data_IF_642684406430
#
_entry.id   IF_642684406430
#
_cell.length_a   1.000
_cell.length_b   1.000
_cell.length_c   1.000
_cell.angle_alpha   90.00
_cell.angle_beta   90.00
_cell.angle_gamma   90.00
#
_symmetry.space_group_name_H-M   'P 1'
#
loop_
_entity.id
_entity.type
_entity.pdbx_description
1 polymer ?
#
# COMPACT_ATOMS: atom_id res chain seq x y z
N UNK A 1 -15.12 -0.26 -13.47
CA UNK A 1 -15.54 0.56 -11.80
C UNK A 1 -14.10 1.96 -12.22
N UNK A 2 -14.50 3.39 -11.91
CA UNK A 2 -13.63 4.24 -11.52
C UNK A 2 -12.84 3.70 -10.59
N UNK A 3 -11.36 4.28 -10.69
CA UNK A 3 -10.65 3.88 -9.71
C UNK A 3 -10.70 4.72 -8.53
N UNK A 4 -11.23 4.63 -7.39
CA UNK A 4 -11.80 5.84 -6.00
C UNK A 4 -10.35 6.41 -5.99
N UNK A 5 -10.11 7.84 -6.47
CA UNK A 5 -9.00 9.26 -6.08
C UNK A 5 -9.25 9.52 -4.82
N UNK A 6 -8.85 9.33 -3.89
CA UNK A 6 -8.99 9.58 -2.33
C UNK A 6 -8.17 11.30 -2.63
N UNK A 7 -9.06 12.44 -1.89
CA UNK A 7 -8.18 13.61 -1.37
C UNK A 7 -7.10 13.56 -0.87
N UNK A 8 -6.29 14.34 -1.56
CA UNK A 8 -4.52 14.31 -1.36
C UNK A 8 -3.91 14.64 0.14
N UNK A 9 -4.92 14.79 1.12
CA UNK A 9 -4.51 15.16 2.65
C UNK A 9 -5.07 14.29 3.29
N UNK A 10 -5.91 13.30 2.84
CA UNK A 10 -6.48 12.00 3.41
C UNK A 10 -5.48 11.03 2.81
N UNK A 11 -4.75 11.07 1.66
CA UNK A 11 -3.84 9.79 1.24
C UNK A 11 -2.43 10.65 1.99
N UNK A 12 -2.30 11.45 2.68
CA UNK A 12 -1.32 11.91 3.63
C UNK A 12 -0.98 10.99 5.16
N UNK A 13 -2.62 11.15 5.62
CA UNK A 13 -2.62 10.88 6.63
C UNK A 13 -2.50 9.27 6.60
N UNK A 14 -3.16 8.49 5.15
CA UNK A 14 -2.50 7.10 4.96
C UNK A 14 -1.65 6.94 4.81
N UNK A 15 -0.44 7.54 4.42
CA UNK A 15 0.82 6.95 3.85
C UNK A 15 1.16 7.37 5.38
N UNK A 16 1.27 8.39 6.53
CA UNK A 16 1.56 8.28 7.66
C UNK A 16 1.32 7.23 8.73
N UNK A 17 0.03 6.57 8.49
CA UNK A 17 -0.32 5.58 9.07
C UNK A 17 0.32 4.00 8.92
N UNK A 18 0.39 4.08 7.25
CA UNK A 18 1.24 2.98 6.77
C UNK A 18 2.47 2.81 7.81
N UNK A 19 3.28 4.01 7.26
CA UNK A 19 4.35 3.89 8.07
C UNK A 19 4.35 3.84 9.49
N UNK A 20 3.78 4.26 10.40
CA UNK A 20 3.12 3.60 11.67
C UNK A 20 2.96 2.12 11.94
N UNK A 21 2.48 1.59 11.12
CA UNK A 21 1.68 0.38 10.73
C UNK A 21 3.56 -0.43 10.42
N UNK A 22 4.12 -0.01 9.42
CA UNK A 22 5.32 -0.42 9.42
C UNK A 22 6.61 -0.68 10.49
N UNK A 23 6.40 0.81 11.42
CA UNK A 23 7.27 0.38 12.34
C UNK A 23 6.39 -0.54 13.53
N UNK A 24 5.63 -0.17 13.72
CA UNK A 24 4.82 -1.68 14.54
C UNK A 24 5.34 -3.33 14.00
N UNK A 25 5.24 -3.33 12.97
CA UNK A 25 5.33 -4.96 12.57
C UNK A 25 6.56 -5.34 12.90
N UNK A 26 8.00 -4.03 12.30
CA UNK A 26 8.69 -4.00 12.27
C UNK A 26 9.60 -4.89 13.89
N UNK A 27 8.86 -4.36 15.01
CA UNK A 27 9.42 -4.76 16.31
C UNK A 27 8.58 -6.21 16.44
N UNK A 28 7.39 -6.01 16.01
CA UNK A 28 6.74 -7.42 16.57
C UNK A 28 7.01 -8.92 16.59
N UNK A 29 8.52 -8.73 15.83
CA UNK A 29 9.46 -10.33 15.47
C UNK A 29 9.01 -11.09 14.33
N UNK A 30 8.03 -10.23 12.99
CA UNK A 30 7.53 -11.40 12.11
C UNK A 30 8.91 -11.64 11.59
N UNK A 31 8.89 -12.82 10.67
CA UNK A 31 10.16 -13.25 9.44
C UNK A 31 9.75 -11.81 8.22
N UNK A 32 10.92 -12.09 8.00
CA UNK A 32 11.07 -10.57 6.37
C UNK A 32 10.25 -10.87 5.95
N UNK A 33 9.88 -12.67 5.44
CA UNK A 33 9.09 -12.50 4.47
C UNK A 33 7.61 -12.66 4.60
N UNK A 34 7.04 -12.75 6.05
CA UNK A 34 5.84 -11.96 6.15
C UNK A 34 5.43 -10.77 6.21
N UNK A 35 6.72 -9.84 6.60
CA UNK A 35 6.82 -8.66 6.74
C UNK A 35 7.09 -7.67 5.73
N UNK A 36 7.28 -8.37 4.39
CA UNK A 36 7.41 -7.65 2.91
C UNK A 36 6.41 -8.55 2.25
N UNK A 37 5.43 -9.29 2.62
CA UNK A 37 4.31 -9.76 1.91
C UNK A 37 3.26 -8.72 2.75
N UNK A 38 3.02 -8.29 3.35
CA UNK A 38 2.34 -7.26 4.41
C UNK A 38 2.48 -5.99 4.07
N UNK A 39 3.43 -5.48 3.83
CA UNK A 39 4.06 -4.55 2.99
C UNK A 39 3.55 -4.11 1.88
N UNK A 40 3.66 -4.97 1.09
CA UNK A 40 3.43 -5.23 -0.91
C UNK A 40 2.07 -5.17 -0.61
N UNK A 41 1.26 -5.35 0.51
CA UNK A 41 -0.16 -5.84 -0.20
C UNK A 41 -1.11 -3.99 0.45
N UNK A 42 -0.24 -3.74 1.53
CA UNK A 42 -0.81 -2.20 1.84
C UNK A 42 -0.50 -0.87 0.50
N UNK A 43 0.77 -1.22 0.53
CA UNK A 43 1.42 -0.61 -0.41
C UNK A 43 0.05 -0.52 -1.79
N UNK A 44 0.14 -1.37 -2.19
CA UNK A 44 -1.17 -1.74 -3.44
C UNK A 44 -2.11 -1.26 -3.34
N UNK A 45 -2.77 -1.23 -1.55
CA UNK A 45 -3.66 -0.77 -1.37
C UNK A 45 -4.11 1.09 -1.46
N UNK A 46 -2.98 1.19 -0.76
CA UNK A 46 -2.25 2.89 -1.25
C UNK A 46 -2.50 3.12 -2.21
N UNK A 47 -1.52 2.85 -3.61
CA UNK A 47 -1.73 2.56 -4.72
C UNK A 47 -2.74 2.92 -5.73
N UNK A 48 -3.80 1.95 -5.60
CA UNK A 48 -4.86 1.66 -5.76
C UNK A 48 -5.80 3.47 -5.80
N UNK A 49 -5.78 3.86 -4.19
CA UNK A 49 -6.83 4.47 -3.87
C UNK A 49 -5.79 5.88 -4.32
N UNK A 50 -4.76 6.03 -4.78
CA UNK A 50 -4.08 7.30 -5.74
C UNK A 50 -4.42 7.25 -6.77
N UNK A 51 -5.31 6.02 -7.79
CA UNK A 51 -5.01 5.68 -8.85
C UNK A 51 -4.22 5.25 -9.86
N UNK A 52 -3.25 5.17 -9.07
CA UNK A 52 -1.60 4.37 -9.67
C UNK A 52 -2.00 2.81 -9.75
N UNK A 53 -2.82 1.64 -8.97
CA UNK A 53 -3.14 0.52 -9.35
C UNK A 53 -4.29 0.35 -9.48
N UNK A 54 -4.20 -0.82 -10.32
CA UNK A 54 -5.41 -1.39 -10.53
C UNK A 54 -5.53 -3.12 -10.28
N UNK A 55 -6.29 -3.32 -9.11
CA UNK A 55 -6.09 -5.04 -8.40
C UNK A 55 -6.85 -5.78 -9.46
N UNK A 56 -7.47 -5.58 -10.62
CA UNK A 56 -7.89 -5.90 -11.63
C UNK A 56 -7.81 -6.24 -12.63
N UNK A 57 -6.54 -6.35 -13.05
CA UNK A 57 -5.37 -6.43 -14.01
C UNK A 57 -4.06 -6.16 -13.91
N UNK A 58 -3.36 -7.28 -14.54
CA UNK A 58 -2.00 -7.87 -14.40
C UNK A 58 -1.10 -6.29 -14.62
N UNK A 59 -1.70 -5.09 -15.44
CA UNK A 59 -0.48 -3.72 -15.41
C UNK A 59 -0.82 -3.36 -14.01
N UNK A 60 -1.42 -3.73 -13.28
CA UNK A 60 -1.23 -2.82 -11.52
C UNK A 60 0.01 -3.25 -11.34
N UNK A 61 0.42 -4.46 -11.39
CA UNK A 61 1.74 -5.07 -11.22
C UNK A 61 3.04 -4.11 -11.43
N UNK A 62 2.39 -4.24 -13.21
CA UNK A 62 3.79 -3.40 -13.93
C UNK A 62 4.35 -1.74 -13.38
N UNK A 63 3.62 -1.14 -12.09
CA UNK A 63 4.62 0.36 -11.89
C UNK A 63 5.21 0.26 -10.67
N UNK A 64 5.45 -0.90 -10.52
CA UNK A 64 6.82 -1.31 -9.01
C UNK A 64 8.01 -1.44 -9.53
N UNK A 65 7.87 -1.58 -11.35
CA UNK A 65 9.59 -1.43 -11.97
C UNK A 65 10.14 0.05 -11.53
#
# INVERSE_FOLDING_TARGET
MPTPKLPADVLAQLRQLHADYESEFADGGYTDRVQKARSDHAIDFILFLEGRFSPATEKGKQRRS
#
